data_IF_082292693019
#
_entry.id   IF_082292693019
#
_cell.length_a   1.000
_cell.length_b   1.000
_cell.length_c   1.000
_cell.angle_alpha   90.00
_cell.angle_beta   90.00
_cell.angle_gamma   90.00
#
_symmetry.space_group_name_H-M   'P 1'
#
loop_
_entity.id
_entity.type
_entity.pdbx_description
1 polymer ?
#
# COMPACT_ATOMS: atom_id res chain seq x y z
N UNK A 1 27.32 -19.46 29.77
CA UNK A 1 27.14 -20.26 28.37
C UNK A 1 25.35 -20.43 28.47
N UNK A 2 25.00 -19.62 27.51
CA UNK A 2 24.66 -18.79 26.64
C UNK A 2 24.67 -19.10 25.45
N UNK A 3 22.86 -19.76 25.23
CA UNK A 3 22.40 -19.73 23.62
C UNK A 3 20.88 -19.82 23.53
N UNK A 4 20.72 -19.28 24.27
CA UNK A 4 19.08 -18.48 23.95
C UNK A 4 18.71 -17.21 23.51
N UNK A 5 19.16 -16.93 22.92
CA UNK A 5 19.37 -15.24 22.07
C UNK A 5 18.98 -15.76 21.06
N UNK A 6 18.02 -16.64 20.38
CA UNK A 6 17.18 -16.91 19.30
C UNK A 6 16.46 -15.21 19.00
N UNK A 7 17.43 -14.26 18.39
CA UNK A 7 17.34 -13.69 17.34
C UNK A 7 16.12 -13.14 17.36
N UNK A 8 14.89 -12.35 17.94
CA UNK A 8 14.41 -11.29 17.47
C UNK A 8 14.07 -10.98 16.04
N UNK A 9 13.90 -11.75 15.12
CA UNK A 9 14.03 -11.37 13.54
C UNK A 9 12.60 -10.51 13.26
N UNK A 10 12.88 -9.45 13.80
CA UNK A 10 11.82 -8.49 13.72
C UNK A 10 11.88 -8.63 11.97
N UNK A 11 11.50 -9.30 11.55
CA UNK A 11 10.96 -9.89 10.06
C UNK A 11 10.37 -8.40 9.50
N UNK A 12 10.80 -7.58 9.40
CA UNK A 12 9.58 -6.16 8.47
C UNK A 12 8.56 -7.18 7.68
N UNK A 13 7.69 -7.33 7.84
CA UNK A 13 6.47 -8.28 7.07
C UNK A 13 6.61 -7.11 5.37
N UNK A 14 6.78 -8.02 4.70
CA UNK A 14 7.21 -7.47 2.88
C UNK A 14 5.56 -7.10 3.07
N UNK A 15 4.91 -5.73 2.56
CA UNK A 15 4.23 -5.52 2.07
C UNK A 15 3.56 -6.35 1.02
N UNK A 16 2.13 -6.95 1.19
CA UNK A 16 1.92 -7.69 0.02
C UNK A 16 1.05 -7.16 -1.27
N UNK A 17 0.99 -7.27 -2.55
CA UNK A 17 0.15 -6.74 -3.23
C UNK A 17 -1.21 -7.16 -3.09
N UNK A 18 -2.06 -7.79 -2.17
CA UNK A 18 -3.27 -7.71 -2.09
C UNK A 18 -3.98 -6.42 -1.45
N UNK A 19 -2.43 -5.79 -0.06
CA UNK A 19 -2.50 -5.16 0.31
C UNK A 19 -2.99 -3.38 -0.21
N UNK A 20 -1.39 -3.53 -0.86
CA UNK A 20 -1.51 -2.37 -2.03
C UNK A 20 -2.97 -1.85 -2.97
N UNK A 21 -3.03 -3.44 -3.56
CA UNK A 21 -4.68 -3.50 -3.71
C UNK A 21 -5.64 -2.51 -3.32
N UNK A 22 -6.06 -3.14 -2.45
CA UNK A 22 -7.07 -2.68 -1.40
C UNK A 22 -6.92 -1.18 -0.93
N UNK A 23 -5.44 -1.31 -0.51
CA UNK A 23 -5.68 0.46 -0.06
C UNK A 23 -5.55 1.59 -1.41
N UNK A 24 -5.18 1.01 -2.08
CA UNK A 24 -5.43 1.87 -3.75
C UNK A 24 -6.72 2.16 -3.80
N UNK A 25 -7.04 1.14 -3.91
CA UNK A 25 -8.75 1.40 -4.07
C UNK A 25 -9.20 1.84 -2.99
N UNK A 26 -9.33 1.89 -1.84
CA UNK A 26 -9.73 2.74 -1.03
C UNK A 26 -9.77 3.71 -0.93
N UNK A 27 -8.61 4.58 -1.26
CA UNK A 27 -7.85 5.75 -1.68
C UNK A 27 -8.85 6.63 -2.48
N UNK A 28 -9.18 6.07 -3.53
CA UNK A 28 -9.32 6.24 -5.02
C UNK A 28 -11.01 6.29 -4.85
N UNK A 29 -11.55 5.50 -4.43
CA UNK A 29 -12.98 5.39 -4.43
C UNK A 29 -13.47 6.73 -2.80
N UNK A 30 -12.52 6.44 -2.00
CA UNK A 30 -12.92 7.79 -1.10
C UNK A 30 -13.10 8.96 -1.65
N UNK A 31 -12.18 9.44 -2.85
CA UNK A 31 -11.69 10.67 -3.42
C UNK A 31 -13.53 11.21 -3.87
N UNK A 32 -13.81 9.83 -4.68
CA UNK A 32 -15.15 10.27 -5.41
C UNK A 32 -16.03 9.98 -4.69
N UNK A 33 -16.28 9.31 -2.94
CA UNK A 33 -17.23 9.48 -2.08
C UNK A 33 -17.63 10.79 -1.89
N UNK A 34 -16.44 11.54 -1.79
CA UNK A 34 -15.96 13.20 -1.25
C UNK A 34 -16.05 14.19 -2.02
N UNK A 35 -16.30 14.39 -3.46
CA UNK A 35 -16.21 14.86 -4.49
C UNK A 35 -14.90 15.45 -4.82
N UNK A 36 -14.16 14.79 -4.47
CA UNK A 36 -12.68 14.99 -5.26
C UNK A 36 -12.07 14.63 -6.25
N UNK A 37 -12.58 13.36 -6.72
CA UNK A 37 -12.65 13.34 -8.24
C UNK A 37 -13.52 12.74 -8.86
N UNK A 38 -13.57 12.17 -9.98
CA UNK A 38 -14.66 12.00 -10.61
C UNK A 38 -14.94 10.43 -11.09
N UNK A 39 -16.01 9.68 -10.93
CA UNK A 39 -15.71 7.85 -11.66
C UNK A 39 -14.95 8.23 -12.72
N UNK A 40 -14.72 9.33 -13.80
CA UNK A 40 -14.53 9.05 -15.14
C UNK A 40 -12.99 8.99 -14.90
N UNK A 41 -12.23 9.88 -14.07
CA UNK A 41 -10.89 10.05 -13.85
C UNK A 41 -10.56 8.44 -12.88
N UNK A 42 -11.33 7.84 -13.10
CA UNK A 42 -10.85 6.43 -11.86
C UNK A 42 -9.60 6.04 -12.21
N UNK A 43 -9.40 5.05 -13.72
CA UNK A 43 -8.31 4.67 -13.88
C UNK A 43 -7.43 5.41 -14.10
N UNK A 44 -6.65 6.57 -14.50
CA UNK A 44 -5.93 7.40 -14.36
C UNK A 44 -5.75 7.41 -13.05
N UNK A 45 -6.47 7.83 -12.48
CA UNK A 45 -5.71 7.95 -11.01
C UNK A 45 -5.67 6.71 -9.92
N UNK A 46 -6.18 5.79 -10.16
CA UNK A 46 -5.69 4.42 -9.79
C UNK A 46 -4.19 4.35 -10.54
N UNK A 47 -3.84 4.15 -11.42
CA UNK A 47 -2.47 4.08 -11.80
C UNK A 47 -1.50 4.67 -10.72
N UNK A 48 -2.15 6.18 -10.69
CA UNK A 48 -0.83 6.79 -9.84
C UNK A 48 -1.14 7.02 -8.44
N UNK A 49 -2.23 6.37 -8.04
CA UNK A 49 -2.05 6.24 -6.21
C UNK A 49 -1.38 4.62 -6.32
N UNK A 50 -1.34 3.93 -6.92
CA UNK A 50 -0.75 2.62 -6.98
C UNK A 50 0.33 2.37 -7.25
N UNK A 51 1.18 3.25 -8.05
CA UNK A 51 2.57 3.40 -8.20
C UNK A 51 2.72 4.41 -7.11
N UNK A 52 2.62 5.16 -6.58
CA UNK A 52 2.83 5.89 -5.32
C UNK A 52 3.16 5.00 -3.73
N UNK A 53 1.83 4.21 -3.55
CA UNK A 53 1.77 3.25 -2.51
C UNK A 53 2.88 2.32 -2.95
N UNK A 54 3.03 1.81 -3.99
CA UNK A 54 4.17 0.61 -4.17
C UNK A 54 5.60 1.40 -4.46
N UNK A 55 5.85 2.19 -4.95
CA UNK A 55 7.07 3.04 -4.35
C UNK A 55 7.65 3.18 -3.01
N UNK A 56 6.42 3.95 -2.30
CA UNK A 56 6.89 3.73 -0.46
C UNK A 56 6.93 2.74 -0.26
N UNK A 57 6.26 1.38 -0.15
CA UNK A 57 6.12 0.08 0.59
C UNK A 57 8.07 -0.85 -0.23
N UNK A 58 8.39 -0.12 -1.31
CA UNK A 58 9.29 -0.87 -2.24
C UNK A 58 10.74 -0.47 -1.94
N UNK A 59 10.45 1.05 -1.77
CA UNK A 59 11.63 1.99 -1.74
C UNK A 59 12.24 1.20 -0.69
N UNK A 60 13.79 0.53 -0.81
CA UNK A 60 14.42 0.40 0.65
C UNK A 60 15.88 1.27 0.09
#
# INVERSE_FOLDING_TARGET
>A
MGEEDKSRATGRQEVSQEAIFKVTKEIVVKFIEVGRLTPASFADTFDRVYKAIEQTVRSK
#
